data_IF_974679889478
#
_entry.id   IF_974679889478
#
_cell.length_a   1.000
_cell.length_b   1.000
_cell.length_c   1.000
_cell.angle_alpha   90.00
_cell.angle_beta   90.00
_cell.angle_gamma   90.00
#
_symmetry.space_group_name_H-M   'P 1'
#
loop_
_entity.id
_entity.type
_entity.pdbx_description
1 polymer ?
#
# COMPACT_ATOMS: atom_id res chain seq x y z
N UNK A 1 -15.15 -23.32 -24.80
CA UNK A 1 -15.77 -22.36 -23.98
C UNK A 1 -14.00 -21.46 -24.22
N UNK A 2 -14.46 -20.15 -24.68
CA UNK A 2 -13.40 -19.49 -25.05
C UNK A 2 -12.25 -19.04 -23.92
N UNK A 3 -11.09 -19.47 -24.05
CA UNK A 3 -10.24 -18.98 -23.23
C UNK A 3 -9.67 -17.42 -22.90
N UNK A 4 -9.80 -17.18 -21.48
CA UNK A 4 -9.81 -15.88 -21.29
C UNK A 4 -8.42 -15.54 -20.58
N UNK A 5 -7.72 -14.75 -21.45
CA UNK A 5 -6.04 -14.18 -21.04
C UNK A 5 -5.94 -13.28 -20.13
N UNK A 6 -5.27 -14.11 -19.49
CA UNK A 6 -4.75 -13.13 -18.01
C UNK A 6 -4.04 -11.61 -18.39
N UNK A 7 -4.88 -10.67 -17.97
CA UNK A 7 -4.31 -9.19 -18.39
C UNK A 7 -2.82 -9.16 -17.35
N UNK A 8 -2.10 -8.88 -18.02
CA UNK A 8 -0.65 -8.09 -17.41
C UNK A 8 -1.24 -7.40 -16.20
N UNK A 9 0.30 -7.74 -15.30
CA UNK A 9 -0.02 -7.14 -14.14
C UNK A 9 0.49 -6.12 -13.93
N UNK A 10 0.98 -5.16 -14.85
CA UNK A 10 1.35 -3.65 -15.30
C UNK A 10 0.34 -2.83 -16.08
N UNK A 11 -0.76 -3.53 -16.71
CA UNK A 11 -1.75 -3.15 -16.88
C UNK A 11 -2.86 -2.89 -15.57
N UNK A 12 -3.15 -4.20 -15.24
CA UNK A 12 -4.13 -3.99 -13.44
C UNK A 12 -3.81 -3.06 -13.27
N UNK A 13 -2.58 -2.89 -12.59
CA UNK A 13 -1.83 -1.72 -11.92
C UNK A 13 -2.51 -0.66 -12.01
N UNK A 14 -1.95 0.03 -13.38
CA UNK A 14 -2.30 1.27 -14.19
C UNK A 14 -3.97 1.18 -14.02
N UNK A 15 -4.80 0.45 -14.31
CA UNK A 15 -6.42 0.52 -13.63
C UNK A 15 -6.64 0.88 -12.44
N UNK A 16 -5.87 -0.09 -11.58
CA UNK A 16 -6.63 0.65 -9.82
C UNK A 16 -5.71 1.98 -9.86
N UNK A 17 -4.88 2.58 -10.61
CA UNK A 17 -4.62 3.96 -9.89
C UNK A 17 -5.53 4.79 -10.77
N UNK A 18 -5.75 4.87 -12.12
CA UNK A 18 -7.14 5.26 -12.88
C UNK A 18 -7.96 4.92 -11.95
N UNK A 19 -9.36 4.42 -11.42
CA UNK A 19 -9.65 4.26 -10.91
C UNK A 19 -10.04 4.59 -9.40
N UNK A 20 -8.43 4.89 -8.34
CA UNK A 20 -8.02 5.60 -7.14
C UNK A 20 -8.89 7.20 -7.28
N UNK A 21 -7.70 7.43 -8.27
CA UNK A 21 -8.34 9.15 -8.92
C UNK A 21 -9.13 9.42 -9.35
N UNK A 22 -10.13 9.09 -10.08
CA UNK A 22 -11.52 9.33 -10.45
C UNK A 22 -12.29 8.96 -9.24
N UNK A 23 -12.16 8.18 -8.27
CA UNK A 23 -12.37 7.91 -7.16
C UNK A 23 -12.41 9.49 -6.31
N UNK A 24 -11.38 9.44 -6.41
CA UNK A 24 -10.74 10.69 -5.24
C UNK A 24 -11.13 12.27 -5.93
N UNK A 25 -11.22 12.51 -7.22
CA UNK A 25 -12.40 13.40 -7.68
C UNK A 25 -13.74 13.65 -7.82
N UNK A 26 -14.37 12.57 -7.57
CA UNK A 26 -16.03 11.88 -7.05
C UNK A 26 -15.72 12.93 -5.93
N UNK A 27 -15.00 12.47 -5.15
CA UNK A 27 -15.12 12.50 -3.53
C UNK A 27 -14.94 14.37 -3.11
N UNK A 28 -14.08 14.95 -4.24
CA UNK A 28 -13.60 16.38 -3.93
C UNK A 28 -15.15 17.18 -4.22
N UNK A 29 -16.05 16.38 -4.94
CA UNK A 29 -17.19 17.09 -5.68
C UNK A 29 -18.35 16.83 -5.30
N UNK A 30 -18.82 17.72 -4.20
CA UNK A 30 -19.86 17.24 -2.81
C UNK A 30 -21.57 16.91 -3.98
N UNK A 31 -21.40 17.72 -5.58
CA UNK A 31 -22.78 17.27 -6.30
C UNK A 31 -22.70 15.90 -6.73
N UNK A 32 -21.79 15.72 -7.31
CA UNK A 32 -20.86 14.15 -7.77
C UNK A 32 -21.26 13.01 -6.63
N UNK A 33 -20.23 13.36 -5.61
CA UNK A 33 -20.13 12.21 -4.08
C UNK A 33 -21.76 12.50 -3.67
N UNK A 34 -22.81 13.22 -3.79
CA UNK A 34 -23.89 12.78 -2.96
C UNK A 34 -25.01 12.09 -4.27
N UNK A 35 -24.41 12.46 -5.42
CA UNK A 35 -25.11 11.49 -6.36
C UNK A 35 -24.93 10.34 -6.65
N UNK A 36 -23.01 9.71 -6.54
CA UNK A 36 -22.90 8.56 -6.77
C UNK A 36 -23.25 7.42 -5.05
N UNK A 37 -23.16 8.46 -3.83
CA UNK A 37 -23.81 7.99 -2.68
C UNK A 37 -25.75 7.55 -2.74
N UNK A 38 -26.10 7.79 -3.77
CA UNK A 38 -27.76 8.04 -4.21
C UNK A 38 -27.54 6.57 -4.66
N UNK A 39 -27.09 6.96 -5.70
CA UNK A 39 -27.39 5.26 -6.97
C UNK A 39 -26.52 4.73 -6.04
N UNK A 40 -25.18 4.25 -5.31
CA UNK A 40 -25.08 3.01 -4.17
C UNK A 40 -26.31 2.21 -3.36
N UNK A 41 -26.72 3.65 -2.61
CA UNK A 41 -28.06 3.48 -1.74
C UNK A 41 -29.30 2.82 -2.49
N UNK A 42 -29.46 2.80 -3.83
CA UNK A 42 -30.88 2.61 -4.50
C UNK A 42 -30.32 0.92 -5.09
N UNK A 43 -28.78 0.68 -5.47
CA UNK A 43 -28.16 -0.50 -5.54
C UNK A 43 -28.51 -1.71 -4.71
N UNK A 44 -28.16 -1.23 -3.63
CA UNK A 44 -28.20 -1.66 -1.76
C UNK A 44 -29.55 -2.10 -1.74
N UNK A 45 -30.45 -1.39 -2.27
CA UNK A 45 -31.86 -1.76 -1.77
C UNK A 45 -32.44 -2.09 -2.48
N UNK A 46 -32.36 -2.58 -3.99
CA UNK A 46 -32.49 -3.44 -5.19
C UNK A 46 -32.03 -5.22 -4.76
N UNK A 47 -31.04 -4.84 -4.23
CA UNK A 47 -30.23 -6.28 -3.62
C UNK A 47 -30.82 -7.01 -2.29
N UNK A 48 -31.51 -5.87 -1.66
CA UNK A 48 -32.07 -6.32 -0.47
C UNK A 48 -33.19 -7.10 -0.74
N UNK A 49 -34.34 -6.21 -1.56
CA UNK A 49 -35.44 -6.86 -1.91
C UNK A 49 -35.44 -8.24 -2.85
N UNK A 50 -34.56 -7.93 -3.85
CA UNK A 50 -34.23 -9.27 -4.39
C UNK A 50 -33.18 -10.63 -3.52
N UNK A 51 -33.27 -10.40 -2.07
CA UNK A 51 -32.84 -10.97 -1.23
C UNK A 51 -31.43 -11.99 -1.21
N UNK A 52 -30.21 -10.14 -1.83
CA UNK A 52 -29.02 -11.26 -2.58
C UNK A 52 -28.20 -10.38 -1.39
N UNK A 53 -28.97 -10.00 -0.13
CA UNK A 53 -28.05 -9.20 0.96
C UNK A 53 -29.27 -9.53 2.02
N UNK A 54 -29.01 -11.07 3.03
CA UNK A 54 -29.15 -11.83 4.17
C UNK A 54 -28.90 -11.20 5.06
N UNK A 55 -29.92 -10.41 6.43
CA UNK A 55 -29.47 -10.53 7.60
C UNK A 55 -29.33 -12.05 8.15
N UNK A 56 -28.07 -12.12 9.12
CA UNK A 56 -27.66 -13.12 9.55
C UNK A 56 -28.13 -14.39 9.87
N UNK A 57 -29.69 -13.71 10.97
CA UNK A 57 -30.90 -14.76 11.14
C UNK A 57 -31.85 -15.40 9.67
N UNK A 58 -31.68 -14.49 8.61
CA UNK A 58 -32.13 -14.74 7.41
C UNK A 58 -30.59 -16.08 6.82
N UNK A 59 -29.95 -16.59 6.98
CA UNK A 59 -29.20 -16.76 6.19
C UNK A 59 -29.51 -19.11 6.91
N UNK A 60 -29.26 -19.70 6.20
CA UNK A 60 -28.52 -21.47 6.57
C UNK A 60 -27.77 -21.24 7.49
N UNK A 61 -27.86 -22.31 8.75
CA UNK A 61 -26.75 -22.27 9.47
C UNK A 61 -25.45 -22.76 8.72
N UNK A 62 -25.13 -22.98 7.85
CA UNK A 62 -24.04 -23.37 7.07
C UNK A 62 -23.47 -22.03 6.79
N UNK A 63 -24.41 -20.99 5.92
CA UNK A 63 -23.98 -19.75 5.47
C UNK A 63 -23.16 -18.87 6.71
N UNK A 64 -24.40 -18.91 7.88
CA UNK A 64 -23.38 -18.53 9.22
C UNK A 64 -22.35 -18.74 9.56
N UNK A 65 -22.27 -19.85 9.23
CA UNK A 65 -20.70 -20.47 10.19
C UNK A 65 -19.44 -19.75 9.14
N UNK A 66 -20.30 -20.25 8.08
CA UNK A 66 -18.81 -19.41 6.98
C UNK A 66 -18.66 -17.73 7.07
N UNK A 67 -19.74 -17.05 7.27
CA UNK A 67 -20.13 -15.56 7.34
C UNK A 67 -19.27 -15.34 9.03
N UNK A 68 -19.17 -16.23 9.82
CA UNK A 68 -19.13 -15.70 11.22
C UNK A 68 -17.08 -16.03 10.89
N UNK A 69 -16.86 -17.33 9.94
CA UNK A 69 -15.45 -17.32 10.00
C UNK A 69 -14.36 -16.52 9.59
N UNK A 70 -15.27 -15.75 8.26
CA UNK A 70 -14.74 -14.57 7.68
C UNK A 70 -14.57 -13.36 8.42
N UNK A 71 -15.65 -13.11 9.70
CA UNK A 71 -15.63 -12.08 10.53
C UNK A 71 -14.36 -12.07 11.34
N UNK A 72 -14.31 -13.61 11.47
CA UNK A 72 -13.19 -13.54 12.85
C UNK A 72 -11.58 -13.52 12.06
N UNK A 73 -11.65 -14.36 10.56
CA UNK A 73 -10.50 -13.59 9.63
C UNK A 73 -10.38 -12.16 9.67
N UNK A 74 -11.10 -11.41 9.10
CA UNK A 74 -11.28 -9.84 8.78
C UNK A 74 -11.25 -8.94 10.02
N UNK A 75 -11.09 -9.55 11.22
CA UNK A 75 -11.28 -8.85 12.30
C UNK A 75 -9.38 -9.44 12.78
N UNK A 76 -9.42 -10.25 13.12
CA UNK A 76 -7.84 -10.22 12.83
C UNK A 76 -7.03 -10.24 12.03
N UNK A 77 -7.15 -9.90 10.62
CA UNK A 77 -6.90 -9.24 9.57
C UNK A 77 -6.29 -7.61 9.88
N UNK A 78 -7.42 -6.87 10.79
CA UNK A 78 -7.45 -5.43 10.65
C UNK A 78 -6.70 -5.22 12.07
N UNK A 79 -6.53 -6.13 13.18
CA UNK A 79 -5.94 -6.13 13.99
C UNK A 79 -4.23 -6.18 13.82
N UNK A 80 -4.04 -7.51 13.27
CA UNK A 80 -2.42 -7.49 12.76
C UNK A 80 -2.56 -5.85 12.17
N UNK A 81 -2.90 -5.62 10.94
CA UNK A 81 -3.01 -4.10 10.42
C UNK A 81 -2.57 -2.70 11.08
N UNK A 82 -3.45 -2.97 12.09
CA UNK A 82 -3.17 -1.75 12.89
C UNK A 82 -2.02 -2.20 14.52
N UNK A 83 -1.88 -3.36 14.69
CA UNK A 83 -0.32 -3.88 15.06
C UNK A 83 0.55 -3.44 14.41
N UNK A 84 0.59 -3.18 13.63
CA UNK A 84 1.89 -3.29 12.18
C UNK A 84 2.08 -1.77 11.72
N UNK A 85 0.68 -0.95 11.70
CA UNK A 85 0.97 0.31 11.54
C UNK A 85 1.52 0.72 12.97
N UNK A 86 1.30 0.73 14.46
CA UNK A 86 1.73 1.08 15.20
C UNK A 86 3.17 0.86 15.30
N UNK A 87 3.21 -0.48 15.25
CA UNK A 87 5.21 -0.74 15.18
C UNK A 87 5.76 0.32 14.53
N UNK A 88 5.36 0.14 13.46
CA UNK A 88 5.94 1.65 11.89
C UNK A 88 5.89 3.02 12.46
N UNK A 89 5.04 3.35 13.32
CA UNK A 89 4.67 4.64 14.07
C UNK A 89 5.89 4.67 14.76
N UNK A 90 6.20 3.87 15.81
CA UNK A 90 7.04 3.77 17.03
C UNK A 90 8.49 3.79 16.37
N UNK A 91 8.79 3.26 15.73
CA UNK A 91 9.98 3.22 14.68
C UNK A 91 10.18 4.42 14.01
N UNK A 92 9.29 5.06 13.30
CA UNK A 92 9.33 6.54 12.77
C UNK A 92 9.73 7.63 13.91
N UNK A 93 9.16 7.42 15.08
CA UNK A 93 9.19 7.87 16.00
C UNK A 93 10.62 8.08 16.59
N UNK A 94 11.00 7.06 17.27
CA UNK A 94 12.40 6.18 17.75
C UNK A 94 13.56 7.04 16.82
N UNK A 95 13.68 6.54 15.37
CA UNK A 95 14.57 7.36 14.38
C UNK A 95 14.54 9.01 14.57
N UNK A 96 13.02 9.86 14.44
CA UNK A 96 13.10 11.16 14.97
C UNK A 96 13.76 11.78 15.95
N UNK A 97 13.79 11.12 17.14
CA UNK A 97 14.29 11.43 18.26
C UNK A 97 16.09 11.42 17.91
N UNK A 98 16.01 10.39 17.52
CA UNK A 98 17.89 10.17 17.20
C UNK A 98 18.41 11.24 16.25
N UNK A 99 17.81 11.64 15.46
CA UNK A 99 18.38 12.85 14.56
C UNK A 99 18.38 14.05 15.19
N UNK A 100 17.13 14.31 16.60
CA UNK A 100 17.21 15.80 17.37
C UNK A 100 18.29 15.72 17.89
N UNK A 101 18.01 14.82 18.64
CA UNK A 101 19.25 14.22 19.69
C UNK A 101 20.96 14.39 19.28
N UNK A 102 21.05 14.09 17.71
CA UNK A 102 22.28 14.34 17.39
C UNK A 102 22.40 16.25 16.48
N UNK A 103 21.47 17.03 16.86
CA UNK A 103 21.13 18.09 16.33
C UNK A 103 22.16 19.28 17.63
N UNK A 104 22.12 18.94 18.50
CA UNK A 104 22.24 19.73 20.21
C UNK A 104 23.69 19.51 20.67
N UNK A 105 24.58 18.51 20.11
CA UNK A 105 26.17 18.37 20.26
C UNK A 105 26.81 18.89 19.20
N UNK A 106 26.81 20.06 18.78
CA UNK A 106 27.75 20.64 17.70
C UNK A 106 28.03 21.89 17.92
N UNK A 107 28.73 22.23 18.80
CA UNK A 107 29.64 23.17 19.01
C UNK A 107 31.40 22.54 17.94
N UNK A 108 30.98 22.55 16.81
CA UNK A 108 31.62 22.11 15.63
C UNK A 108 32.62 23.61 15.62
N UNK A 109 33.72 23.57 16.08
CA UNK A 109 34.41 24.55 15.64
C UNK A 109 34.30 25.45 14.35
N UNK A 110 34.32 26.29 13.21
CA UNK A 110 34.11 26.53 11.94
C UNK A 110 34.92 26.23 10.98
N UNK A 111 36.67 25.70 12.06
CA UNK A 111 37.19 25.54 10.79
C UNK A 111 37.18 23.99 10.78
N UNK A 112 36.63 22.70 11.71
CA UNK A 112 36.67 21.69 11.76
C UNK A 112 35.65 21.01 10.95
N UNK A 113 34.78 21.54 10.26
CA UNK A 113 33.82 21.05 9.32
C UNK A 113 34.24 19.75 8.26
N UNK A 114 33.92 18.67 8.53
CA UNK A 114 33.80 17.67 7.44
C UNK A 114 33.49 17.77 6.47
N UNK A 115 34.37 18.13 5.23
CA UNK A 115 33.73 18.32 3.76
C UNK A 115 32.81 17.16 3.82
N UNK A 116 31.25 17.58 3.75
CA UNK A 116 30.21 17.20 3.81
C UNK A 116 29.72 16.85 2.41
N UNK A 117 30.04 17.66 1.51
CA UNK A 117 30.06 17.09 -0.11
C UNK A 117 30.75 16.39 -0.73
N UNK A 118 32.28 16.09 -0.29
CA UNK A 118 33.10 15.23 -0.55
C UNK A 118 32.22 13.90 -0.07
N UNK A 119 31.98 13.74 1.35
CA UNK A 119 31.34 12.28 2.25
C UNK A 119 29.67 12.51 1.30
N UNK A 120 28.84 13.27 0.68
CA UNK A 120 27.45 12.90 -0.20
C UNK A 120 28.26 12.41 -1.50
N UNK A 121 29.23 12.89 -2.11
CA UNK A 121 29.73 12.41 -3.39
C UNK A 121 30.60 10.74 -3.36
N UNK A 122 30.57 10.19 -1.90
CA UNK A 122 31.19 9.32 -1.83
C UNK A 122 29.85 8.44 -1.80
N UNK A 123 29.22 8.51 -0.90
CA UNK A 123 28.32 7.30 -0.50
C UNK A 123 27.37 7.92 -2.16
N UNK A 124 27.17 8.50 -2.90
CA UNK A 124 26.28 8.70 -3.72
C UNK A 124 26.83 7.79 -5.36
N UNK A 125 28.52 7.76 -4.93
CA UNK A 125 29.67 7.01 -5.81
C UNK A 125 29.09 5.33 -5.75
N UNK A 126 29.45 4.86 -4.44
CA UNK A 126 29.08 3.35 -4.13
C UNK A 126 27.97 3.53 -3.94
N UNK A 127 26.47 3.86 -4.05
CA UNK A 127 25.65 3.78 -4.28
C UNK A 127 24.93 3.37 -5.68
N UNK A 128 25.73 4.08 -6.78
CA UNK A 128 25.79 3.88 -8.61
C UNK A 128 26.23 2.91 -8.42
N UNK A 129 27.40 2.31 -8.07
CA UNK A 129 28.21 1.19 -8.17
C UNK A 129 27.56 -0.06 -7.58
N UNK A 130 26.88 -0.11 -6.83
CA UNK A 130 25.87 -1.19 -6.04
C UNK A 130 24.78 -1.57 -6.93
N UNK A 131 23.93 -0.26 -7.22
CA UNK A 131 23.10 -0.16 -8.87
C UNK A 131 23.45 -1.29 -10.35
N UNK A 132 25.13 -0.83 -10.23
CA UNK A 132 25.69 -1.51 -11.50
C UNK A 132 25.71 -2.85 -11.52
N UNK A 133 25.97 -3.14 -10.09
CA UNK A 133 26.63 -4.72 -9.69
C UNK A 133 25.19 -5.55 -10.32
N UNK A 134 23.99 -4.89 -9.32
CA UNK A 134 22.78 -5.19 -9.70
C UNK A 134 22.54 -5.80 -10.42
N UNK A 135 22.42 -4.87 -11.72
CA UNK A 135 21.90 -4.76 -12.78
C UNK A 135 22.72 -5.81 -14.08
N UNK A 136 23.87 -6.04 -13.43
CA UNK A 136 24.67 -7.05 -14.17
C UNK A 136 24.40 -8.78 -13.90
N UNK A 137 23.84 -8.80 -12.50
CA UNK A 137 23.46 -9.79 -11.97
C UNK A 137 22.48 -10.45 -12.55
N UNK A 138 21.47 -9.35 -12.39
CA UNK A 138 19.81 -9.51 -13.06
C UNK A 138 20.62 -10.08 -14.36
N UNK A 139 21.16 -9.57 -14.96
CA UNK A 139 21.46 -9.38 -16.38
C UNK A 139 22.14 -11.05 -16.92
N UNK A 140 22.85 -11.61 -16.11
CA UNK A 140 23.29 -12.93 -15.91
C UNK A 140 22.35 -13.99 -15.70
N UNK A 141 21.53 -13.60 -14.65
CA UNK A 141 20.09 -14.82 -14.51
C UNK A 141 19.60 -14.82 -15.53
N UNK A 142 18.84 -13.55 -16.00
CA UNK A 142 18.31 -13.41 -17.62
C UNK A 142 18.62 -14.35 -18.32
N UNK A 143 20.03 -14.17 -18.47
CA UNK A 143 20.76 -15.59 -19.82
C UNK A 143 20.91 -16.67 -19.53
N UNK A 144 21.17 -16.88 -18.05
CA UNK A 144 21.14 -18.45 -18.13
C UNK A 144 19.38 -18.63 -17.64
N UNK A 145 18.53 -18.03 -17.29
CA UNK A 145 16.99 -18.53 -17.37
C UNK A 145 16.55 -18.52 -18.96
N UNK A 146 17.32 -18.18 -20.19
CA UNK A 146 16.74 -17.70 -21.13
C UNK A 146 18.04 -19.29 -22.38
N UNK A 147 18.46 -20.49 -21.78
CA UNK A 147 18.85 -21.35 -22.14
C UNK A 147 18.39 -22.31 -22.03
#
# INVERSE_FOLDING_TARGET
MPNKKRMDEDELERRRIARREKYKQIKNDPEKYAAERAKKREAYLKRKESKKVKSINQMSPREQRLQRKKWRENSKRYHEKKSNEKKIQEVIVTQRIEIDSTADDKTVDPLDAPDTERQNKLKNKILLNKIKALKRKHLLEKKEMSC
#
